data_IF_469362218185
#
_entry.id   IF_469362218185
#
_cell.length_a   1.000
_cell.length_b   1.000
_cell.length_c   1.000
_cell.angle_alpha   90.00
_cell.angle_beta   90.00
_cell.angle_gamma   90.00
#
_symmetry.space_group_name_H-M   'P 1'
#
loop_
_entity.id
_entity.type
_entity.pdbx_description
1 polymer ?
#
# COMPACT_ATOMS: atom_id res chain seq x y z
N UNK A 1 14.41 -9.90 19.24
CA UNK A 1 13.57 -9.08 19.48
C UNK A 1 12.87 -8.96 17.90
N UNK A 2 11.92 -8.44 17.72
CA UNK A 2 11.40 -8.63 16.20
C UNK A 2 11.95 -6.97 16.25
N UNK A 3 11.76 -6.66 14.54
CA UNK A 3 11.80 -4.86 14.22
C UNK A 3 10.23 -4.54 14.98
N UNK A 4 10.45 -2.98 15.43
CA UNK A 4 9.36 -2.30 15.70
C UNK A 4 8.59 -1.88 14.34
N UNK A 5 7.79 -1.56 13.93
CA UNK A 5 6.92 -1.26 12.82
C UNK A 5 5.58 -0.30 13.45
N UNK A 6 6.02 1.10 13.33
CA UNK A 6 4.93 1.93 13.38
C UNK A 6 3.69 1.93 12.12
N UNK A 7 2.78 1.70 12.13
CA UNK A 7 1.58 1.39 11.21
C UNK A 7 0.54 2.94 10.85
N UNK A 8 0.82 3.65 10.14
CA UNK A 8 -0.28 4.78 9.89
C UNK A 8 -1.66 4.56 9.80
N UNK A 9 -2.60 4.79 10.62
CA UNK A 9 -4.12 4.76 10.21
C UNK A 9 -4.45 3.14 10.65
N UNK A 10 -5.31 3.36 12.22
CA UNK A 10 -6.03 2.30 12.97
C UNK A 10 -6.88 1.80 12.37
N UNK A 11 -8.06 2.14 11.38
CA UNK A 11 -9.08 2.03 10.53
C UNK A 11 -9.52 0.44 10.15
N UNK A 12 -10.62 0.34 9.15
CA UNK A 12 -10.38 -0.88 8.47
C UNK A 12 -9.39 -1.39 8.03
N UNK A 13 -8.87 -0.65 7.24
CA UNK A 13 -7.54 -1.32 6.51
C UNK A 13 -6.28 -1.26 7.05
N UNK A 14 -6.05 -0.52 7.89
CA UNK A 14 -5.31 -0.65 9.07
C UNK A 14 -5.07 -1.79 9.63
N UNK A 15 -5.77 -2.21 10.55
CA UNK A 15 -6.34 -3.84 11.11
C UNK A 15 -6.13 -4.97 9.55
N UNK A 16 -6.63 -4.66 8.77
CA UNK A 16 -5.98 -5.23 7.41
C UNK A 16 -4.42 -5.65 7.83
N UNK A 17 -3.59 -4.36 7.48
CA UNK A 17 -2.12 -4.43 7.25
C UNK A 17 -1.83 -4.87 8.54
N UNK A 18 -2.69 -4.89 9.55
CA UNK A 18 -1.56 -5.58 10.87
C UNK A 18 -2.06 -6.75 10.79
N UNK A 19 -2.50 -7.46 10.19
CA UNK A 19 -2.57 -8.79 10.37
C UNK A 19 -1.17 -9.14 9.32
N UNK A 20 -1.31 -8.92 8.38
CA UNK A 20 0.17 -9.49 7.24
C UNK A 20 1.63 -9.05 8.13
N UNK A 21 1.04 -7.34 9.31
CA UNK A 21 2.58 -7.33 9.81
C UNK A 21 3.17 -7.81 10.90
N UNK A 22 1.97 -7.88 11.58
CA UNK A 22 2.54 -9.21 13.10
C UNK A 22 3.08 -10.17 13.29
N UNK A 23 3.00 -10.70 11.72
CA UNK A 23 3.75 -11.86 11.62
C UNK A 23 5.01 -11.87 11.78
N UNK A 24 5.85 -10.37 11.52
CA UNK A 24 7.45 -10.31 11.51
C UNK A 24 7.74 -9.26 12.53
N UNK A 25 6.77 -7.90 12.64
CA UNK A 25 6.99 -7.01 13.35
C UNK A 25 6.18 -7.18 14.80
N UNK A 26 6.79 -6.31 15.57
CA UNK A 26 6.03 -5.95 16.96
C UNK A 26 5.38 -4.11 16.78
N UNK A 27 4.32 -4.59 16.14
CA UNK A 27 3.61 -3.35 16.01
C UNK A 27 2.80 -2.21 16.86
N UNK A 28 2.87 -1.23 16.33
CA UNK A 28 2.35 -0.24 16.82
C UNK A 28 1.07 1.03 16.09
N UNK A 29 0.33 1.56 16.46
CA UNK A 29 -0.54 2.48 15.38
C UNK A 29 -0.12 3.83 16.06
N UNK A 30 -0.42 4.95 14.97
CA UNK A 30 -1.04 6.23 14.85
C UNK A 30 -1.94 6.42 13.92
N UNK A 31 -2.87 7.14 14.68
CA UNK A 31 -4.03 7.72 14.01
C UNK A 31 -4.94 9.05 14.55
N UNK A 32 -5.96 9.45 14.11
CA UNK A 32 -5.85 11.09 14.65
C UNK A 32 -7.72 10.79 14.96
N UNK A 33 -8.48 9.40 14.88
CA UNK A 33 -9.56 9.36 15.33
C UNK A 33 -9.63 8.72 16.67
N UNK A 34 -8.75 7.22 16.98
CA UNK A 34 -9.33 6.73 18.11
C UNK A 34 -8.10 7.77 19.67
N UNK A 35 -8.68 7.14 20.36
CA UNK A 35 -7.94 7.92 21.61
C UNK A 35 -6.20 6.80 21.90
N UNK A 36 -5.70 7.68 21.96
CA UNK A 36 -4.02 7.87 22.47
C UNK A 36 -4.66 6.37 23.70
N UNK A 37 -3.96 5.00 23.55
CA UNK A 37 -4.15 4.24 24.38
C UNK A 37 -5.52 3.43 23.90
N UNK A 38 -5.92 3.20 23.11
CA UNK A 38 -6.95 2.34 22.99
C UNK A 38 -6.47 1.28 22.03
N UNK A 39 -6.55 0.01 22.15
CA UNK A 39 -6.37 -1.28 21.64
C UNK A 39 -7.11 -1.59 20.33
N UNK A 40 -6.49 -1.79 19.04
CA UNK A 40 -7.33 -2.10 17.66
C UNK A 40 -6.43 -3.47 17.67
N UNK A 41 -7.05 -4.42 17.85
CA UNK A 41 -7.04 -6.01 17.48
C UNK A 41 -4.97 -6.02 18.80
N UNK A 42 -5.63 -5.94 19.82
CA UNK A 42 -4.42 -6.04 20.74
C UNK A 42 -3.23 -4.88 21.14
N UNK A 43 -3.29 -4.14 19.51
CA UNK A 43 -2.33 -3.30 18.74
C UNK A 43 -2.56 -1.89 19.74
N UNK A 44 -1.95 -1.03 20.23
CA UNK A 44 -1.85 0.12 20.72
C UNK A 44 -1.85 1.24 19.87
N UNK A 45 -2.75 2.16 20.13
CA UNK A 45 -2.62 3.43 19.10
C UNK A 45 -1.71 4.31 20.47
N UNK A 46 -0.54 4.70 19.71
CA UNK A 46 0.39 5.28 20.90
C UNK A 46 0.34 7.19 20.48
N UNK A 47 0.13 7.27 19.43
CA UNK A 47 0.20 8.55 19.24
C UNK A 47 -0.64 9.38 17.96
N UNK A 48 -0.48 10.52 17.50
CA UNK A 48 -1.41 11.26 16.05
C UNK A 48 -0.49 11.39 14.98
N UNK A 49 -0.71 11.57 13.85
CA UNK A 49 -0.37 11.23 12.74
C UNK A 49 0.82 12.43 12.30
N UNK A 50 0.12 13.73 12.66
CA UNK A 50 0.86 15.16 13.58
C UNK A 50 2.62 14.91 14.26
N UNK A 51 2.22 13.84 15.04
CA UNK A 51 3.41 13.43 15.73
C UNK A 51 4.42 12.44 15.22
N UNK A 52 4.49 11.84 14.12
CA UNK A 52 4.86 10.84 13.47
C UNK A 52 6.60 11.07 13.55
N UNK A 53 6.83 12.14 13.48
CA UNK A 53 8.39 12.75 14.20
C UNK A 53 9.11 11.69 15.06
N UNK A 54 8.27 11.84 16.15
CA UNK A 54 8.78 11.55 17.82
C UNK A 54 8.89 10.29 18.16
N UNK A 55 8.45 9.44 16.98
CA UNK A 55 8.45 8.06 17.22
C UNK A 55 9.98 7.71 16.33
N UNK A 56 10.55 7.89 15.41
CA UNK A 56 11.57 7.58 14.71
C UNK A 56 13.03 7.06 15.68
N UNK A 57 13.07 7.39 16.83
CA UNK A 57 14.17 6.87 17.66
C UNK A 57 13.57 4.99 18.09
N UNK A 58 12.20 4.95 18.22
CA UNK A 58 11.78 4.13 18.73
C UNK A 58 11.27 2.95 17.57
N UNK A 59 10.67 3.28 16.62
CA UNK A 59 9.92 2.87 15.46
C UNK A 59 11.00 3.40 14.31
N UNK A 60 12.14 2.40 13.65
CA UNK A 60 12.81 2.91 12.71
C UNK A 60 11.63 2.23 11.12
N UNK A 61 10.82 1.69 11.45
CA UNK A 61 10.01 1.21 10.42
C UNK A 61 8.68 2.16 10.27
N UNK A 62 8.27 1.98 9.12
CA UNK A 62 6.74 2.76 8.86
C UNK A 62 5.89 2.51 7.97
N UNK A 63 4.85 1.82 7.62
CA UNK A 63 3.68 1.86 6.50
C UNK A 63 2.70 2.64 6.67
N UNK A 64 1.93 2.87 5.85
CA UNK A 64 0.99 3.91 5.58
C UNK A 64 -0.43 2.77 5.18
N UNK A 65 -1.16 2.53 5.95
CA UNK A 65 -2.45 2.01 6.00
C UNK A 65 -3.58 2.98 5.94
N UNK A 66 -3.65 3.70 4.86
CA UNK A 66 -4.66 4.79 4.34
C UNK A 66 -4.90 4.19 3.20
N UNK A 67 -6.22 4.88 2.63
CA UNK A 67 -6.95 4.61 1.19
C UNK A 67 -6.87 5.67 0.41
N UNK A 68 -6.52 7.25 1.16
CA UNK A 68 -6.56 8.37 0.43
C UNK A 68 -5.55 8.12 -0.35
N UNK A 69 -4.76 8.65 -1.37
CA UNK A 69 -4.22 8.67 -2.23
C UNK A 69 -2.89 9.64 -2.05
N UNK A 70 -3.47 10.57 -2.07
CA UNK A 70 -3.10 12.18 -1.49
C UNK A 70 -2.22 12.14 -0.27
N UNK A 71 -3.21 11.82 0.98
CA UNK A 71 -2.85 11.86 1.76
C UNK A 71 -1.72 10.83 2.23
N UNK A 72 -1.90 9.55 1.89
CA UNK A 72 -1.25 8.49 1.73
C UNK A 72 0.29 9.37 1.22
N UNK A 73 0.87 9.60 0.21
CA UNK A 73 1.68 10.44 -0.56
C UNK A 73 1.99 11.42 0.58
N UNK A 74 1.84 12.32 1.42
CA UNK A 74 1.88 13.78 2.02
C UNK A 74 2.40 13.10 3.56
N UNK A 75 1.74 11.94 3.84
CA UNK A 75 2.27 11.10 5.07
C UNK A 75 4.01 10.42 4.74
N UNK A 76 3.60 9.36 3.61
CA UNK A 76 5.29 9.21 3.50
C UNK A 76 6.11 9.75 3.11
N UNK A 77 6.00 11.29 2.40
CA UNK A 77 7.30 12.18 2.36
C UNK A 77 7.08 12.94 3.87
N UNK A 78 6.80 13.02 4.62
CA UNK A 78 6.85 13.81 5.85
C UNK A 78 7.74 12.47 6.36
N UNK A 79 7.47 10.71 6.58
CA UNK A 79 7.98 9.99 6.96
C UNK A 79 9.68 10.16 6.36
N UNK A 80 9.62 10.14 5.40
CA UNK A 80 11.02 9.86 4.88
C UNK A 80 11.97 11.27 5.13
N UNK A 81 11.43 12.52 4.89
CA UNK A 81 12.26 13.68 5.67
C UNK A 81 12.82 13.28 7.15
N UNK A 82 11.54 12.57 7.81
CA UNK A 82 12.00 11.86 9.35
C UNK A 82 13.15 10.96 9.71
N UNK A 83 13.59 10.13 8.18
CA UNK A 83 14.38 9.43 8.14
C UNK A 83 13.70 7.51 8.38
N UNK A 84 12.26 7.40 8.42
CA UNK A 84 12.05 6.11 8.53
C UNK A 84 12.19 5.49 7.30
N UNK A 85 12.70 4.20 7.69
CA UNK A 85 12.83 2.81 6.20
C UNK A 85 11.18 2.31 6.28
N UNK A 86 10.52 1.94 5.25
CA UNK A 86 9.76 1.62 4.14
C UNK A 86 9.61 0.32 3.48
N UNK A 87 9.11 -0.54 4.36
CA UNK A 87 9.28 -2.17 4.38
C UNK A 87 7.50 -2.60 3.51
N UNK A 88 7.91 -3.31 2.40
CA UNK A 88 6.67 -3.89 2.27
C UNK A 88 6.18 -4.96 2.55
N UNK A 89 5.02 -4.64 2.80
CA UNK A 89 3.93 -5.81 3.44
C UNK A 89 3.30 -6.65 2.26
N UNK A 90 3.79 -7.93 2.45
CA UNK A 90 3.04 -8.48 1.21
C UNK A 90 2.39 -10.00 1.84
N UNK A 91 1.86 -10.29 1.58
CA UNK A 91 0.79 -11.75 1.69
C UNK A 91 1.87 -12.96 1.35
N UNK A 92 1.79 -13.95 1.98
CA UNK A 92 2.46 -15.16 1.68
C UNK A 92 1.81 -16.19 0.59
N UNK A 93 0.58 -16.02 0.17
CA UNK A 93 0.03 -16.27 -0.60
C UNK A 93 -0.07 -15.23 -2.24
N UNK A 94 0.66 -14.25 -2.16
CA UNK A 94 0.75 -13.31 -3.26
C UNK A 94 1.99 -13.96 -4.20
N UNK A 95 1.64 -14.09 -5.42
CA UNK A 95 2.25 -14.54 -6.13
C UNK A 95 3.49 -13.18 -6.95
N UNK A 96 4.93 -12.94 -6.53
CA UNK A 96 5.38 -11.60 -6.72
C UNK A 96 6.80 -12.33 -7.88
N UNK A 97 6.32 -12.22 -8.94
CA UNK A 97 7.72 -12.69 -9.89
C UNK A 97 8.94 -11.99 -9.65
N UNK A 98 10.10 -13.03 -9.38
CA UNK A 98 11.76 -12.52 -9.45
C UNK A 98 12.30 -11.54 -10.23
N UNK A 99 11.55 -11.21 -11.42
CA UNK A 99 11.48 -9.88 -12.53
C UNK A 99 10.81 -9.14 -12.29
N UNK A 100 9.80 -8.74 -11.23
CA UNK A 100 9.49 -7.80 -11.20
C UNK A 100 10.01 -6.84 -10.21
N UNK A 101 9.78 -5.43 -10.14
CA UNK A 101 10.23 -4.19 -9.15
C UNK A 101 9.16 -4.07 -8.50
N UNK A 102 9.70 -3.98 -7.43
CA UNK A 102 8.91 -3.32 -6.16
C UNK A 102 9.22 -2.03 -5.49
N UNK A 103 8.64 -1.17 -5.38
CA UNK A 103 8.86 0.13 -4.75
C UNK A 103 9.14 -0.14 -2.83
N UNK A 104 9.28 0.70 -2.69
CA UNK A 104 9.13 0.74 -1.13
C UNK A 104 7.72 1.36 -0.12
N UNK A 105 7.28 0.71 0.63
CA UNK A 105 6.14 0.92 1.45
C UNK A 105 4.72 0.12 0.51
N UNK A 106 5.13 -0.90 0.03
CA UNK A 106 4.04 -1.52 -0.72
C UNK A 106 3.35 -2.54 -0.17
N UNK A 107 2.27 -2.45 -0.22
CA UNK A 107 1.40 -3.22 0.30
C UNK A 107 0.51 -3.96 -0.78
N UNK A 108 0.67 -5.46 -0.75
CA UNK A 108 0.15 -6.39 -1.69
C UNK A 108 -0.24 -7.25 -0.56
N UNK A 109 -1.79 -8.00 -0.82
CA UNK A 109 -2.64 -8.24 -0.37
C UNK A 109 -2.69 -10.04 -0.96
N UNK A 110 -3.37 -11.11 -0.06
CA UNK A 110 -3.62 -12.41 -0.39
C UNK A 110 -4.16 -12.60 -1.83
N UNK A 111 -3.53 -13.62 -2.60
CA UNK A 111 -3.66 -13.93 -4.34
C UNK A 111 -3.82 -12.85 -4.97
N UNK A 112 -2.41 -11.84 -4.94
CA UNK A 112 -2.34 -10.50 -5.53
C UNK A 112 -1.22 -11.35 -6.51
N UNK A 113 -1.08 -10.97 -7.87
CA UNK A 113 -0.37 -11.44 -8.39
C UNK A 113 0.82 -10.21 -9.48
N UNK A 114 1.88 -10.45 -9.63
CA UNK A 114 3.08 -9.24 -10.16
C UNK A 114 3.90 -10.17 -10.98
N UNK A 115 3.54 -9.91 -11.81
CA UNK A 115 4.13 -10.59 -13.38
C UNK A 115 5.57 -10.47 -13.67
N UNK A 116 6.13 -10.87 -14.62
CA UNK A 116 7.56 -10.57 -14.88
C UNK A 116 7.64 -9.17 -15.31
N UNK A 117 8.53 -8.58 -15.20
CA UNK A 117 8.91 -7.26 -15.57
C UNK A 117 7.71 -6.34 -15.05
N UNK A 118 7.18 -6.58 -14.48
CA UNK A 118 6.03 -5.55 -13.90
C UNK A 118 6.58 -4.47 -12.95
N UNK A 119 6.49 -3.55 -12.56
CA UNK A 119 6.76 -2.75 -12.03
C UNK A 119 5.66 -2.01 -11.17
N UNK A 120 5.69 -2.26 -9.40
CA UNK A 120 4.93 -1.27 -8.95
C UNK A 120 5.75 -0.11 -8.52
N UNK A 121 5.30 0.50 -8.33
CA UNK A 121 5.63 2.19 -7.56
C UNK A 121 5.86 2.33 -5.87
N UNK A 122 6.18 3.43 -4.61
CA UNK A 122 5.98 3.24 -3.70
C UNK A 122 4.66 3.59 -2.80
N UNK A 123 4.41 3.23 -1.97
CA UNK A 123 3.33 3.33 -1.22
C UNK A 123 2.27 2.97 -2.17
N UNK A 124 2.22 2.25 -3.38
CA UNK A 124 0.87 1.74 -4.31
C UNK A 124 0.57 0.02 -3.01
N UNK A 125 -0.72 0.38 -3.59
CA UNK A 125 -2.02 -0.57 -2.91
C UNK A 125 -2.24 -1.64 -3.91
N UNK A 126 -1.88 -3.20 -3.32
CA UNK A 126 -2.39 -4.24 -4.00
C UNK A 126 -3.52 -4.56 -3.46
N UNK A 127 -4.78 -4.61 -3.74
CA UNK A 127 -5.72 -5.74 -2.74
C UNK A 127 -5.82 -7.10 -3.27
N UNK A 128 -6.57 -7.60 -2.27
CA UNK A 128 -6.75 -9.26 -2.86
C UNK A 128 -6.92 -9.38 -3.82
N UNK A 129 -6.52 -11.02 -4.91
CA UNK A 129 -6.47 -10.89 -6.06
C UNK A 129 -6.25 -9.81 -7.51
N UNK A 130 -5.39 -8.76 -6.87
CA UNK A 130 -4.84 -8.09 -8.09
C UNK A 130 -4.16 -8.82 -8.94
N UNK A 131 -4.54 -8.07 -10.19
CA UNK A 131 -3.42 -8.68 -11.58
C UNK A 131 -2.43 -7.85 -11.67
N UNK A 132 -1.04 -7.68 -12.07
CA UNK A 132 -0.37 -6.96 -12.82
C UNK A 132 0.44 -7.12 -13.75
N UNK A 133 0.51 -7.41 -14.97
CA UNK A 133 0.42 -8.60 -16.21
C UNK A 133 1.81 -8.20 -16.30
N UNK A 134 2.59 -9.20 -16.85
CA UNK A 134 4.22 -8.49 -17.33
C UNK A 134 4.21 -7.32 -18.25
N UNK A 135 5.46 -6.88 -18.00
CA UNK A 135 5.77 -5.44 -18.82
C UNK A 135 5.26 -4.26 -18.66
N UNK A 136 3.68 -4.88 -16.76
CA UNK A 136 2.70 -3.09 -16.93
C UNK A 136 3.92 -2.30 -15.43
N UNK A 137 3.60 -1.14 -15.71
CA UNK A 137 3.55 -0.08 -14.91
C UNK A 137 2.48 0.46 -14.24
N UNK A 138 2.62 0.46 -13.19
CA UNK A 138 1.71 0.69 -11.81
C UNK A 138 3.06 2.12 -11.08
N UNK A 139 1.93 3.33 -11.07
CA UNK A 139 3.00 4.24 -10.55
C UNK A 139 2.85 4.39 -8.90
N UNK A 140 3.40 5.39 -8.18
CA UNK A 140 3.73 5.50 -7.09
C UNK A 140 2.24 6.10 -5.96
N UNK A 141 1.98 5.09 -4.81
CA UNK A 141 0.74 5.67 -4.16
C UNK A 141 -0.55 5.60 -4.94
N UNK A 142 -0.17 4.28 -6.08
CA UNK A 142 -1.73 4.42 -6.07
C UNK A 142 -2.42 3.13 -5.46
N UNK A 143 -3.67 2.67 -5.42
CA UNK A 143 -4.80 2.03 -4.66
C UNK A 143 -5.58 1.02 -5.89
N UNK A 144 -5.41 -0.36 -5.89
CA UNK A 144 -6.37 -1.28 -6.61
C UNK A 144 -6.71 -1.63 -6.10
N UNK A 145 -8.01 -1.67 -6.13
CA UNK A 145 -9.35 -2.49 -5.75
C UNK A 145 -9.09 -4.19 -6.63
N UNK A 146 -10.08 -4.96 -4.70
CA UNK A 146 -9.60 -6.14 -5.44
C UNK A 146 -10.17 -6.87 -6.37
N UNK A 147 -9.88 -8.42 -6.94
CA UNK A 147 -9.87 -8.52 -8.14
C UNK A 147 -9.84 -8.03 -9.87
N UNK A 148 -9.03 -6.66 -9.47
CA UNK A 148 -8.47 -5.77 -10.96
C UNK A 148 -7.48 -6.10 -11.60
N UNK A 149 -7.56 -6.14 -12.76
CA UNK A 149 -6.61 -6.93 -13.67
C UNK A 149 -5.99 -5.66 -14.76
N UNK A 150 -4.57 -5.21 -14.10
CA UNK A 150 -4.03 -4.18 -15.22
C UNK A 150 -2.87 -5.38 -15.97
N UNK A 151 -3.51 -5.04 -17.01
CA UNK A 151 -3.12 -5.86 -18.20
C UNK A 151 -1.51 -5.34 -18.62
N UNK A 152 -1.02 -6.09 -19.64
CA UNK A 152 0.44 -6.31 -20.35
C UNK A 152 0.65 -5.25 -20.68
N UNK A 153 1.70 -4.40 -20.68
CA UNK A 153 2.47 -3.13 -21.37
C UNK A 153 1.71 -2.31 -20.63
N UNK A 154 0.53 -1.88 -19.91
CA UNK A 154 -0.03 -1.02 -19.45
C UNK A 154 0.26 0.52 -18.85
N UNK A 155 0.29 1.38 -18.69
CA UNK A 155 1.04 2.74 -17.82
C UNK A 155 -0.02 3.36 -17.25
N UNK A 156 -0.21 3.06 -15.81
CA UNK A 156 -0.89 4.06 -14.84
C UNK A 156 -0.06 4.42 -14.04
N UNK A 157 -0.11 5.92 -14.00
CA UNK A 157 0.07 6.93 -13.56
C UNK A 157 -0.11 7.26 -11.96
N UNK A 158 0.51 8.16 -11.20
CA UNK A 158 0.78 8.02 -9.60
C UNK A 158 -0.84 8.49 -9.07
N UNK A 159 -1.19 8.06 -7.92
CA UNK A 159 -1.87 8.20 -7.13
C UNK A 159 -3.47 7.85 -7.59
N UNK A 160 -3.53 6.78 -8.93
CA UNK A 160 -4.74 6.14 -9.30
C UNK A 160 -5.41 5.58 -8.54
N UNK A 161 -6.71 5.99 -8.36
CA UNK A 161 -7.64 4.79 -7.78
C UNK A 161 -8.42 3.71 -9.01
N UNK A 162 -8.11 2.54 -8.78
CA UNK A 162 -9.25 1.41 -9.62
C UNK A 162 -9.66 0.95 -8.40
N UNK A 163 -11.03 0.63 -9.24
CA UNK A 163 -11.99 0.14 -8.17
C UNK A 163 -12.18 -1.07 -8.33
N UNK A 164 -13.10 -2.16 -7.51
CA UNK A 164 -12.82 -3.42 -7.61
C UNK A 164 -13.48 -3.89 -9.34
N UNK A 165 -13.18 -5.11 -9.42
CA UNK A 165 -13.01 -5.61 -10.49
C UNK A 165 -13.40 -4.98 -12.06
N UNK A 166 -12.37 -4.01 -12.15
CA UNK A 166 -11.77 -3.09 -13.06
C UNK A 166 -10.60 -4.15 -14.03
N UNK A 167 -11.05 -4.16 -15.25
CA UNK A 167 -9.78 -4.60 -16.42
C UNK A 167 -9.73 -3.25 -17.29
N UNK A 168 -8.30 -3.00 -16.90
CA UNK A 168 -7.37 -2.31 -17.51
C UNK A 168 -6.62 -2.80 -18.83
N UNK A 169 -6.87 -2.15 -20.39
CA UNK A 169 -6.96 -3.00 -21.56
C UNK A 169 -5.42 -2.81 -21.61
N UNK A 170 -4.49 -4.14 -21.94
CA UNK A 170 -3.45 -3.81 -22.69
C UNK A 170 -2.74 -3.19 -23.74
N UNK A 171 -1.69 -2.22 -22.92
CA UNK A 171 -1.20 -1.53 -23.48
C UNK A 171 -1.90 0.38 -23.37
N UNK A 172 -2.80 -0.06 -22.67
CA UNK A 172 -3.88 1.33 -21.70
C UNK A 172 -2.65 2.32 -21.28
N UNK A 173 -2.91 3.42 -21.37
CA UNK A 173 -2.58 4.87 -20.56
C UNK A 173 -3.59 5.33 -19.30
N UNK A 174 -3.45 5.59 -18.13
CA UNK A 174 -4.17 5.94 -17.41
C UNK A 174 -3.93 7.00 -16.77
N UNK A 175 -4.07 8.05 -16.71
CA UNK A 175 -3.17 9.63 -15.91
C UNK A 175 -3.23 9.43 -14.56
N UNK A 176 -2.11 10.65 -14.34
CA UNK A 176 -2.42 10.47 -12.39
C UNK A 176 -3.68 11.20 -11.88
N UNK A 177 -3.89 10.74 -10.82
CA UNK A 177 -4.51 11.25 -9.80
C UNK A 177 -6.33 10.91 -10.95
N UNK A 178 -6.25 10.00 -11.48
CA UNK A 178 -7.36 8.82 -12.35
C UNK A 178 -8.09 8.28 -11.29
N UNK A 179 -9.49 8.38 -11.04
CA UNK A 179 -10.23 7.52 -10.61
C UNK A 179 -11.64 6.53 -11.67
N UNK A 180 -11.18 5.45 -11.31
CA UNK A 180 -12.08 4.12 -12.12
C UNK A 180 -12.88 3.79 -11.37
N UNK A 181 -14.07 3.86 -11.70
CA UNK A 181 -14.88 3.00 -10.84
C UNK A 181 -15.08 1.60 -11.32
N UNK A 182 -15.90 1.11 -9.96
CA UNK A 182 -15.93 -0.43 -9.96
C UNK A 182 -16.21 -0.81 -11.28
N UNK A 183 -16.22 -2.67 -11.87
CA UNK A 183 -16.51 -3.12 -12.77
C UNK A 183 -16.80 -2.60 -14.23
N UNK A 184 -15.34 -1.88 -13.87
CA UNK A 184 -15.31 -0.59 -15.35
C UNK A 184 -14.38 -1.42 -16.25
N UNK A 185 -14.20 -1.18 -17.81
CA UNK A 185 -13.02 -1.75 -18.87
C UNK A 185 -12.82 -0.31 -19.14
N UNK A 186 -11.14 -0.15 -18.53
CA UNK A 186 -10.66 1.06 -19.24
C UNK A 186 -9.87 0.71 -20.61
N UNK A 187 -10.57 1.30 -21.68
CA UNK A 187 -9.70 0.85 -22.94
C UNK A 187 -8.46 1.28 -23.52
N UNK A 188 -7.82 1.62 -24.58
CA UNK A 188 -6.54 1.86 -25.15
C UNK A 188 -6.87 3.30 -25.72
#
# INVERSE_FOLDING_TARGET
MRDKLLIVGAGGFGRVVLEHAVQNYDCAFIDDGPEIGTLVNDVPVIGRTTELERFTEEYKKLIVAIGNNKFREEVYKRAEAAGYEFPNIIDPSAYISPYATLGKGVIILNNAVVQNSAIIGNGTILNSGVEAHHDSVIGNYCLIYANSVVRALTKVGNRVRIGSNVSVSTGAQVPDDADIEDGSVVKK
#
